data_IF_155956287266
#
_entry.id   IF_155956287266
#
_cell.length_a   1.000
_cell.length_b   1.000
_cell.length_c   1.000
_cell.angle_alpha   90.00
_cell.angle_beta   90.00
_cell.angle_gamma   90.00
#
_symmetry.space_group_name_H-M   'P 1'
#
loop_
_entity.id
_entity.type
_entity.pdbx_description
1 polymer ?
#
# COMPACT_ATOMS: atom_id res chain seq x y z
N UNK A 1 16.46 -10.30 1.06
CA UNK A 1 15.29 -11.14 1.85
C UNK A 1 15.43 -11.36 3.55
N UNK A 2 14.71 -11.57 4.14
CA UNK A 2 14.90 -11.75 5.54
C UNK A 2 15.57 -12.67 5.36
N UNK A 3 16.63 -13.29 6.86
CA UNK A 3 16.88 -14.50 7.30
C UNK A 3 16.52 -14.72 8.96
N UNK A 4 16.78 -16.04 8.75
CA UNK A 4 16.49 -16.76 10.29
C UNK A 4 17.74 -16.79 11.24
N UNK A 5 17.89 -17.48 12.06
CA UNK A 5 19.00 -18.21 12.76
C UNK A 5 19.50 -19.35 12.16
N UNK A 6 20.26 -20.24 11.00
CA UNK A 6 20.60 -21.27 11.49
C UNK A 6 20.17 -22.41 12.59
N UNK A 7 19.05 -23.13 12.78
CA UNK A 7 19.28 -23.89 13.60
C UNK A 7 19.51 -25.51 13.49
N UNK A 8 20.25 -26.22 14.34
CA UNK A 8 21.14 -26.51 15.16
C UNK A 8 20.39 -28.17 15.82
N UNK A 9 19.24 -27.70 16.13
CA UNK A 9 18.23 -28.64 16.98
C UNK A 9 16.50 -28.11 16.60
N UNK A 10 15.85 -29.42 17.24
CA UNK A 10 14.64 -29.39 17.08
C UNK A 10 14.04 -28.03 17.92
N UNK A 11 14.91 -28.07 19.53
CA UNK A 11 14.28 -26.92 20.29
C UNK A 11 14.72 -25.40 19.40
N UNK A 12 16.16 -25.30 18.81
CA UNK A 12 16.20 -24.05 18.49
C UNK A 12 15.60 -23.54 17.28
N UNK A 13 15.21 -24.82 16.57
CA UNK A 13 14.05 -24.48 15.58
C UNK A 13 12.17 -24.09 15.88
N UNK A 14 12.43 -23.99 17.21
CA UNK A 14 11.00 -24.24 17.52
C UNK A 14 9.93 -24.80 17.93
N UNK A 15 10.53 -26.53 17.75
CA UNK A 15 9.94 -27.60 17.88
C UNK A 15 9.36 -28.09 16.60
N UNK A 16 9.46 -27.40 15.63
CA UNK A 16 9.30 -28.20 14.10
C UNK A 16 10.03 -29.31 13.51
N UNK A 17 9.49 -29.63 12.63
CA UNK A 17 9.73 -31.00 11.99
C UNK A 17 11.22 -30.76 11.39
N UNK A 18 11.96 -31.47 11.72
CA UNK A 18 13.30 -31.40 10.87
C UNK A 18 14.50 -31.26 12.05
N UNK A 19 15.36 -32.08 12.97
CA UNK A 19 16.36 -31.85 13.69
C UNK A 19 17.76 -30.97 13.08
N UNK A 20 17.62 -30.79 12.07
CA UNK A 20 19.19 -30.18 11.40
C UNK A 20 18.53 -29.37 10.09
N UNK A 21 18.35 -28.31 10.58
CA UNK A 21 18.15 -26.80 9.19
C UNK A 21 19.17 -26.19 9.50
N UNK A 22 20.25 -26.28 8.62
CA UNK A 22 21.30 -25.76 8.79
C UNK A 22 21.23 -24.65 7.78
N UNK A 23 19.94 -24.06 7.20
CA UNK A 23 19.76 -23.29 6.32
C UNK A 23 19.36 -21.61 6.95
N UNK A 24 19.61 -20.71 6.42
CA UNK A 24 18.64 -19.24 7.17
C UNK A 24 17.84 -18.93 6.56
N UNK A 25 17.30 -19.30 5.39
CA UNK A 25 15.75 -19.19 4.17
C UNK A 25 14.80 -19.36 5.72
N UNK A 26 14.08 -18.25 6.05
CA UNK A 26 12.73 -18.48 6.13
C UNK A 26 11.64 -19.74 5.56
N UNK A 27 11.21 -20.89 6.12
CA UNK A 27 10.36 -21.56 6.09
C UNK A 27 9.73 -21.59 7.09
N UNK A 28 8.69 -22.83 6.49
CA UNK A 28 7.42 -23.37 7.76
C UNK A 28 8.43 -23.99 8.84
N UNK A 29 9.77 -24.52 8.19
CA UNK A 29 10.30 -24.81 9.32
C UNK A 29 11.51 -23.87 10.24
N UNK A 30 11.72 -22.86 9.92
CA UNK A 30 12.65 -21.60 10.21
C UNK A 30 11.83 -20.66 9.98
N UNK A 31 11.12 -20.46 10.67
CA UNK A 31 9.64 -19.24 10.78
C UNK A 31 10.06 -17.67 11.19
N UNK A 32 10.94 -18.06 12.29
CA UNK A 32 11.68 -16.38 13.07
C UNK A 32 12.36 -15.48 12.12
N UNK A 33 12.47 -14.55 11.54
CA UNK A 33 13.38 -13.43 11.16
C UNK A 33 14.33 -13.19 12.08
N UNK A 34 15.89 -13.32 11.44
CA UNK A 34 16.91 -12.42 12.52
C UNK A 34 16.83 -11.09 12.37
N UNK A 35 16.78 -9.79 13.55
CA UNK A 35 17.32 -8.82 13.60
C UNK A 35 18.55 -8.75 13.25
N UNK A 36 18.69 -8.00 11.98
CA UNK A 36 20.03 -7.72 11.34
C UNK A 36 20.83 -6.04 11.69
N UNK A 37 20.06 -5.41 11.68
CA UNK A 37 19.71 -4.05 12.34
C UNK A 37 18.76 -3.35 12.45
N UNK A 38 19.26 -1.91 12.53
CA UNK A 38 18.80 -0.72 12.45
C UNK A 38 18.49 0.06 11.38
N UNK A 39 17.30 0.63 10.74
CA UNK A 39 17.42 1.25 10.11
C UNK A 39 15.92 2.90 10.36
N UNK A 40 16.51 4.18 9.87
CA UNK A 40 15.92 5.18 10.78
C UNK A 40 14.80 5.69 9.43
N UNK A 41 13.59 5.46 9.28
CA UNK A 41 13.00 6.03 8.31
C UNK A 41 12.16 7.20 8.13
N UNK A 42 12.46 7.60 7.30
CA UNK A 42 11.88 9.02 7.44
C UNK A 42 10.25 9.36 7.25
N UNK A 43 9.99 10.15 7.95
CA UNK A 43 8.04 10.03 8.50
C UNK A 43 7.41 11.73 7.71
N UNK A 44 6.83 11.45 7.01
CA UNK A 44 6.39 13.15 6.50
C UNK A 44 4.97 12.75 7.30
N UNK A 45 4.96 13.95 8.12
CA UNK A 45 3.03 14.61 9.15
C UNK A 45 2.97 15.91 8.50
N UNK A 46 1.55 15.95 8.64
CA UNK A 46 0.51 16.96 8.23
C UNK A 46 -0.54 17.35 9.39
N UNK A 47 -0.31 18.26 9.71
CA UNK A 47 -1.66 18.61 10.93
C UNK A 47 -2.66 19.37 10.47
N UNK A 48 -4.13 19.58 10.79
CA UNK A 48 -4.44 20.94 10.60
C UNK A 48 -4.29 22.08 11.07
N UNK A 49 -3.78 23.00 10.44
CA UNK A 49 -3.93 24.26 10.61
C UNK A 49 -5.17 25.52 10.97
N UNK A 50 -4.91 26.30 11.29
CA UNK A 50 -5.62 27.57 11.45
C UNK A 50 -6.09 27.87 9.86
N UNK A 51 -6.06 27.56 8.63
CA UNK A 51 -7.37 27.69 7.73
C UNK A 51 -8.10 26.25 7.51
N UNK A 52 -7.65 25.11 8.20
CA UNK A 52 -8.40 24.02 8.31
C UNK A 52 -9.72 24.62 9.48
N UNK A 53 -9.90 25.85 10.28
CA UNK A 53 -11.06 25.72 11.43
C UNK A 53 -11.32 25.12 12.11
N UNK A 54 -10.26 24.12 12.42
CA UNK A 54 -10.17 22.86 13.69
C UNK A 54 -9.19 23.12 14.32
N UNK A 55 -9.23 23.22 15.90
CA UNK A 55 -8.55 23.32 17.15
C UNK A 55 -7.96 21.87 17.26
N UNK A 56 -7.25 21.67 18.04
CA UNK A 56 -6.11 20.69 18.02
C UNK A 56 -7.35 20.28 19.62
N UNK A 57 -7.66 18.63 19.93
CA UNK A 57 -8.11 18.42 20.96
C UNK A 57 -7.24 17.84 21.97
N UNK A 58 -8.17 17.62 23.30
CA UNK A 58 -7.26 17.96 24.57
C UNK A 58 -6.43 16.34 24.14
N UNK A 59 -6.91 15.33 23.79
CA UNK A 59 -6.20 13.81 23.84
C UNK A 59 -5.17 13.74 22.40
N UNK A 60 -4.65 15.04 21.44
CA UNK A 60 -4.31 14.92 20.38
C UNK A 60 -5.13 14.78 19.60
N UNK A 61 -4.46 15.14 18.11
CA UNK A 61 -5.30 15.37 16.87
C UNK A 61 -5.78 13.24 16.55
N UNK A 62 -7.10 13.11 15.78
CA UNK A 62 -6.87 11.77 15.91
C UNK A 62 -5.95 11.22 14.40
N UNK A 63 -5.27 10.46 14.03
CA UNK A 63 -4.68 10.34 13.37
C UNK A 63 -4.87 9.39 11.67
N UNK A 64 -4.41 9.85 11.01
CA UNK A 64 -4.18 8.74 9.63
C UNK A 64 -3.39 8.34 9.83
N UNK A 65 -3.12 7.13 9.33
CA UNK A 65 -1.76 6.42 9.06
C UNK A 65 -2.04 5.96 7.42
N UNK A 66 -0.91 6.83 6.62
CA UNK A 66 -0.89 7.11 4.89
C UNK A 66 -0.07 5.95 4.67
N UNK A 67 -0.20 5.04 3.14
CA UNK A 67 0.90 4.20 3.26
C UNK A 67 0.88 4.11 0.93
N UNK A 68 1.66 4.78 0.60
CA UNK A 68 1.58 4.77 -0.32
C UNK A 68 1.54 3.44 -1.77
N UNK A 69 1.64 3.66 -3.01
CA UNK A 69 1.52 2.82 -4.01
C UNK A 69 2.85 2.46 -4.37
N UNK A 70 3.04 1.46 -5.16
CA UNK A 70 4.62 1.02 -5.69
C UNK A 70 4.85 2.17 -6.98
N UNK A 71 6.34 2.45 -6.77
CA UNK A 71 6.57 3.41 -7.76
C UNK A 71 6.66 4.81 -6.58
N UNK A 72 5.62 4.79 -5.74
CA UNK A 72 5.85 5.93 -5.24
C UNK A 72 6.80 6.49 -4.14
N UNK A 73 5.92 7.37 -3.16
CA UNK A 73 6.97 7.70 -1.70
C UNK A 73 5.94 8.50 -1.15
N UNK A 74 6.01 8.54 0.34
CA UNK A 74 5.61 9.42 1.38
C UNK A 74 4.85 10.48 1.08
N UNK A 75 5.16 11.06 0.53
CA UNK A 75 4.61 12.93 0.16
C UNK A 75 3.28 12.29 -0.81
N UNK A 76 3.01 11.49 -1.04
CA UNK A 76 1.61 11.32 -2.22
C UNK A 76 0.45 11.45 -0.70
N UNK A 77 0.78 11.23 0.55
CA UNK A 77 0.13 12.07 1.76
C UNK A 77 -0.68 13.12 1.45
N UNK A 78 0.12 13.70 0.54
CA UNK A 78 0.13 15.36 1.14
C UNK A 78 -1.01 15.72 -0.07
N UNK A 79 -1.38 14.59 -1.20
CA UNK A 79 -2.80 14.59 -1.89
C UNK A 79 -4.27 14.93 -1.05
N UNK A 80 -4.20 14.06 0.17
CA UNK A 80 -5.26 13.56 0.78
C UNK A 80 -4.82 14.34 2.19
N UNK A 81 -4.25 15.26 2.18
CA UNK A 81 -4.09 15.86 3.68
C UNK A 81 -4.80 17.14 3.86
N UNK A 82 -5.16 17.95 2.72
CA UNK A 82 -6.35 19.29 3.07
C UNK A 82 -7.87 18.13 3.27
N UNK A 83 -8.18 17.06 2.18
CA UNK A 83 -9.12 16.33 2.97
C UNK A 83 -9.09 16.38 4.38
N UNK A 84 -8.30 15.30 4.82
CA UNK A 84 -8.31 15.04 6.24
C UNK A 84 -7.99 16.18 7.32
N UNK A 85 -7.07 17.07 6.74
CA UNK A 85 -7.23 18.30 8.02
C UNK A 85 -8.27 19.16 7.86
N UNK A 86 -9.27 19.29 7.05
CA UNK A 86 -10.49 19.56 7.41
C UNK A 86 -11.35 19.10 7.90
N UNK A 87 -11.36 18.36 8.04
CA UNK A 87 -12.20 17.25 8.64
C UNK A 87 -11.58 16.78 10.94
N UNK A 88 -10.14 17.43 10.70
CA UNK A 88 -9.62 17.40 11.97
C UNK A 88 -8.87 16.03 12.22
N UNK A 89 -7.84 15.46 11.26
CA UNK A 89 -7.04 14.48 11.27
C UNK A 89 -6.08 14.89 10.76
N UNK A 90 -5.12 14.30 11.37
CA UNK A 90 -3.68 14.54 11.59
C UNK A 90 -3.49 13.55 10.15
N UNK A 91 -2.05 13.33 9.62
CA UNK A 91 -1.90 12.33 8.73
C UNK A 91 -0.33 12.31 8.90
N UNK A 92 0.17 10.81 8.83
CA UNK A 92 1.50 10.51 8.98
C UNK A 92 1.96 9.32 7.56
N UNK A 93 2.99 9.29 7.42
CA UNK A 93 3.23 8.34 6.03
C UNK A 93 4.84 8.21 6.45
N UNK A 94 5.06 7.12 5.71
CA UNK A 94 6.37 6.28 5.75
C UNK A 94 6.99 5.41 3.89
N UNK A 95 7.75 5.58 3.62
CA UNK A 95 8.07 5.05 2.67
C UNK A 95 7.92 3.43 2.57
N UNK A 96 7.78 2.89 1.76
CA UNK A 96 8.06 1.12 1.57
C UNK A 96 9.69 0.98 1.40
N UNK A 97 10.30 -0.26 1.73
CA UNK A 97 11.44 -0.51 1.68
C UNK A 97 11.70 -0.45 0.22
N UNK A 98 12.94 0.09 -0.21
CA UNK A 98 13.26 0.75 -1.88
C UNK A 98 12.14 1.71 -2.04
N UNK A 99 11.66 2.75 -1.53
CA UNK A 99 10.93 3.27 -2.19
C UNK A 99 11.63 4.93 -1.37
N UNK A 100 11.30 6.09 -2.05
CA UNK A 100 11.44 7.35 -1.23
C UNK A 100 11.43 8.20 -2.20
N UNK A 101 12.29 9.28 -1.74
CA UNK A 101 12.39 10.70 -2.51
C UNK A 101 13.59 10.81 -3.16
N UNK A 102 14.33 10.81 -4.59
CA UNK A 102 14.90 10.23 -5.03
C UNK A 102 15.60 11.85 -5.82
N UNK A 103 16.79 12.47 -5.78
CA UNK A 103 17.24 13.28 -6.64
C UNK A 103 16.45 14.11 -7.94
N UNK A 104 16.03 12.97 -9.03
CA UNK A 104 15.44 13.26 -9.99
C UNK A 104 13.65 13.72 -9.43
N UNK A 105 13.48 13.82 -8.51
CA UNK A 105 11.98 14.02 -8.06
C UNK A 105 12.53 15.43 -7.90
N UNK A 106 12.73 15.90 -8.57
CA UNK A 106 13.20 17.80 -8.34
C UNK A 106 11.85 18.73 -7.65
N UNK A 107 10.44 18.49 -8.04
CA UNK A 107 9.16 19.17 -7.21
C UNK A 107 9.27 18.44 -5.80
N UNK A 108 9.94 17.60 -5.64
CA UNK A 108 9.68 17.15 -4.32
C UNK A 108 11.19 17.07 -3.36
N UNK A 109 11.98 17.56 -3.85
CA UNK A 109 13.29 18.06 -3.32
C UNK A 109 13.23 18.83 -1.76
N UNK A 110 12.37 19.77 -1.69
CA UNK A 110 11.93 20.37 0.18
C UNK A 110 11.70 19.25 1.07
N UNK A 111 11.14 18.27 0.29
CA UNK A 111 10.64 16.90 1.11
C UNK A 111 11.52 15.77 1.28
N UNK A 112 12.51 15.78 0.63
CA UNK A 112 13.92 15.03 0.65
C UNK A 112 14.70 15.03 1.80
N UNK A 113 15.02 13.91 2.56
CA UNK A 113 15.52 13.97 4.24
C UNK A 113 16.36 14.87 4.22
N UNK A 114 17.77 14.75 3.25
CA UNK A 114 18.95 15.30 2.92
C UNK A 114 18.31 17.86 3.46
N UNK A 115 17.35 17.59 2.92
CA UNK A 115 17.31 18.93 2.59
C UNK A 115 16.29 19.70 3.54
N UNK A 116 15.96 18.70 4.43
CA UNK A 116 14.80 18.85 6.11
C UNK A 116 16.10 19.26 6.95
N UNK A 117 15.63 20.41 7.52
CA UNK A 117 16.39 20.38 8.88
C UNK A 117 16.03 19.27 10.14
N UNK A 118 15.44 18.46 9.24
CA UNK A 118 15.45 17.21 10.60
C UNK A 118 16.86 16.19 9.94
N UNK A 119 17.05 16.49 9.10
CA UNK A 119 18.35 15.66 9.04
C UNK A 119 19.45 14.95 9.68
N UNK A 120 19.72 13.96 10.31
CA UNK A 120 20.62 14.09 11.09
C UNK A 120 21.57 12.65 10.68
N UNK A 121 22.66 12.46 11.19
CA UNK A 121 23.73 11.55 10.76
C UNK A 121 22.92 9.88 10.53
N UNK A 122 23.19 9.51 9.75
CA UNK A 122 22.75 7.86 9.28
C UNK A 122 21.28 7.78 8.78
N UNK A 123 20.79 9.13 8.88
CA UNK A 123 19.60 9.17 8.19
C UNK A 123 19.46 9.55 6.30
N UNK A 124 19.03 8.75 5.95
CA UNK A 124 19.07 8.54 4.55
C UNK A 124 17.19 8.06 4.17
N UNK A 125 16.96 8.76 2.58
CA UNK A 125 15.83 7.75 2.12
C UNK A 125 16.27 6.16 2.00
N UNK A 126 14.70 6.12 2.10
CA UNK A 126 13.91 4.41 2.09
C UNK A 126 14.94 3.79 0.56
N UNK A 127 15.28 4.17 0.01
CA UNK A 127 16.04 3.56 -1.86
C UNK A 127 16.99 3.18 -1.13
N UNK A 128 17.77 3.03 -0.12
CA UNK A 128 18.96 3.12 0.10
C UNK A 128 20.04 3.37 -0.73
N UNK A 129 19.92 4.52 -1.64
CA UNK A 129 21.04 4.82 -2.67
C UNK A 129 21.70 3.98 -3.62
N UNK A 130 20.30 3.22 -4.06
CA UNK A 130 20.77 1.43 -5.19
C UNK A 130 20.87 1.97 -6.52
N UNK A 131 22.31 2.11 -6.99
CA UNK A 131 22.10 2.39 -7.95
C UNK A 131 22.82 1.07 -9.12
N UNK A 132 21.72 0.26 -9.39
CA UNK A 132 21.60 -1.01 -10.42
C UNK A 132 21.47 -0.43 -12.17
N UNK A 133 20.50 0.60 -12.52
CA UNK A 133 20.14 1.09 -13.65
C UNK A 133 20.32 1.98 -13.86
N UNK A 134 21.12 2.42 -15.16
CA UNK A 134 21.18 3.55 -15.26
C UNK A 134 19.78 4.06 -15.92
N UNK A 135 19.32 5.59 -15.22
CA UNK A 135 17.78 6.04 -14.89
C UNK A 135 17.80 6.62 -16.32
N UNK A 136 18.33 7.05 -17.09
CA UNK A 136 18.50 7.58 -18.42
C UNK A 136 17.71 6.23 -19.27
N UNK A 137 18.11 5.78 -19.74
CA UNK A 137 18.36 4.33 -20.33
C UNK A 137 17.57 3.21 -20.22
N UNK A 138 17.45 3.05 -18.87
CA UNK A 138 16.90 1.51 -18.78
C UNK A 138 18.16 0.08 -18.41
N UNK A 139 18.91 0.46 -19.09
CA UNK A 139 20.00 -0.10 -19.27
C UNK A 139 20.55 -0.38 -17.65
N UNK A 140 20.79 -2.14 -17.23
CA UNK A 140 21.60 -2.09 -16.32
C UNK A 140 23.05 -1.75 -16.18
N UNK A 141 23.10 -0.81 -15.10
CA UNK A 141 24.40 -0.55 -14.63
C UNK A 141 24.46 0.82 -13.90
N UNK A 142 25.19 1.13 -13.09
CA UNK A 142 25.03 2.29 -11.97
C UNK A 142 25.32 3.43 -13.07
N UNK A 143 24.92 4.80 -12.61
CA UNK A 143 25.14 5.82 -13.25
C UNK A 143 25.24 6.96 -12.26
N UNK A 144 25.44 7.11 -11.45
CA UNK A 144 25.88 7.78 -10.11
C UNK A 144 24.73 8.39 -9.50
N UNK A 145 23.11 7.98 -9.90
CA UNK A 145 22.29 8.54 -9.23
C UNK A 145 21.24 7.44 -8.60
N UNK A 146 20.77 7.65 -7.34
CA UNK A 146 20.08 6.82 -6.99
C UNK A 146 18.61 6.16 -7.90
N UNK A 147 18.90 4.87 -8.04
CA UNK A 147 17.36 4.35 -8.86
C UNK A 147 16.44 4.73 -8.74
N UNK A 148 15.17 5.37 -9.40
CA UNK A 148 13.82 6.08 -8.74
C UNK A 148 12.82 4.81 -7.98
N UNK A 149 11.99 5.74 -7.08
CA UNK A 149 11.38 4.77 -6.05
C UNK A 149 10.91 3.67 -6.65
N UNK A 150 11.06 2.48 -6.10
CA UNK A 150 10.28 1.05 -6.38
C UNK A 150 11.07 0.23 -7.18
N UNK A 151 12.24 0.94 -7.54
CA UNK A 151 12.74 -0.17 -8.98
C UNK A 151 12.97 -1.41 -8.58
N UNK A 152 13.40 -1.36 -7.47
CA UNK A 152 14.17 -2.71 -6.63
C UNK A 152 12.71 -3.62 -6.10
N UNK A 153 12.17 -3.20 -5.83
CA UNK A 153 10.66 -3.49 -4.82
C UNK A 153 10.26 -5.24 -5.33
N UNK A 154 9.95 -5.33 -6.67
CA UNK A 154 9.74 -6.35 -7.49
C UNK A 154 10.96 -6.91 -8.43
N UNK A 155 11.74 -8.47 -7.66
CA UNK A 155 12.62 -8.70 -7.98
C UNK A 155 12.31 -10.08 -8.70
N UNK A 156 12.49 -10.38 -10.09
CA UNK A 156 12.46 -11.88 -10.20
C UNK A 156 13.30 -12.31 -10.51
N UNK A 157 14.48 -12.34 -10.06
CA UNK A 157 16.00 -13.25 -10.08
C UNK A 157 16.21 -13.20 -8.71
N UNK A 158 14.60 -12.61 -7.29
CA UNK A 158 15.15 -13.27 -6.41
C UNK A 158 13.05 -13.12 -6.01
N UNK A 159 12.36 -14.14 -5.76
CA UNK A 159 11.10 -14.14 -5.29
C UNK A 159 10.94 -14.05 -3.40
N UNK A 160 12.12 -14.07 -3.42
CA UNK A 160 12.15 -14.01 -1.35
C UNK A 160 12.36 -12.79 -1.44
N UNK A 161 13.42 -11.88 -2.27
CA UNK A 161 13.32 -10.43 -1.76
C UNK A 161 11.91 -10.08 -2.06
N UNK A 162 11.42 -10.34 -3.03
CA UNK A 162 10.01 -9.65 -3.58
C UNK A 162 8.86 -10.24 -1.96
N UNK A 163 9.12 -11.03 -1.74
CA UNK A 163 8.44 -11.45 -0.43
C UNK A 163 8.31 -10.35 0.60
N UNK A 164 9.84 -10.74 1.18
CA UNK A 164 10.46 -9.78 1.97
C UNK A 164 10.17 -8.11 2.17
N UNK A 165 10.05 -7.54 1.01
CA UNK A 165 9.98 -6.27 0.38
C UNK A 165 8.77 -5.94 1.05
N UNK A 166 7.47 -6.71 0.87
CA UNK A 166 6.18 -6.31 1.10
C UNK A 166 5.97 -6.81 2.81
N UNK A 167 6.33 -8.26 3.51
CA UNK A 167 6.91 -8.33 4.95
C UNK A 167 7.26 -6.92 5.29
N UNK A 168 8.51 -6.54 5.42
CA UNK A 168 8.93 -5.51 6.00
C UNK A 168 8.37 -4.50 5.89
N UNK A 169 7.81 -3.70 4.41
CA UNK A 169 6.69 -3.01 4.83
C UNK A 169 5.43 -3.07 5.50
N UNK A 170 4.66 -4.14 5.69
CA UNK A 170 3.91 -4.78 6.75
C UNK A 170 4.69 -4.20 8.72
N UNK A 171 5.89 -5.02 8.58
CA UNK A 171 6.01 -4.56 9.91
C UNK A 171 6.08 -3.76 10.09
N UNK A 172 6.78 -2.54 9.22
CA UNK A 172 7.28 -0.89 9.42
C UNK A 172 6.28 -0.41 9.77
N UNK A 173 4.68 -0.50 9.25
CA UNK A 173 3.52 0.06 9.92
C UNK A 173 3.41 -0.43 11.54
N UNK A 174 3.45 -1.50 11.64
CA UNK A 174 3.33 -1.80 13.23
C UNK A 174 4.59 -1.15 14.19
N UNK A 175 5.28 -1.26 13.50
CA UNK A 175 6.54 -0.26 14.39
C UNK A 175 6.04 1.40 14.52
N UNK A 176 5.58 1.74 12.87
CA UNK A 176 5.39 3.06 12.92
C UNK A 176 3.93 3.13 14.13
N UNK A 177 2.84 2.28 14.02
CA UNK A 177 1.74 2.41 14.91
C UNK A 177 2.16 2.64 16.25
N UNK A 178 3.69 1.76 16.64
CA UNK A 178 4.01 1.76 18.02
C UNK A 178 4.85 2.86 18.46
N UNK A 179 5.17 3.74 17.55
CA UNK A 179 5.78 4.85 18.08
C UNK A 179 4.52 5.82 18.20
N UNK A 180 4.04 5.88 17.74
CA UNK A 180 2.45 7.38 18.10
C UNK A 180 1.94 7.74 19.07
N UNK A 181 2.38 7.43 20.16
CA UNK A 181 2.22 7.46 21.26
C UNK A 181 3.62 8.55 21.51
N UNK A 182 4.66 8.73 21.16
CA UNK A 182 5.73 9.37 21.71
C UNK A 182 5.89 10.88 19.96
N UNK A 183 5.46 10.35 19.23
CA UNK A 183 5.21 11.78 18.28
C UNK A 183 4.78 12.74 18.59
N UNK A 184 5.56 13.54 18.25
CA UNK A 184 5.90 15.24 18.32
C UNK A 184 5.71 16.01 17.04
N UNK A 185 4.99 16.72 16.35
CA UNK A 185 5.04 17.43 15.67
C UNK A 185 5.93 19.15 15.78
N UNK A 186 6.23 19.33 16.98
CA UNK A 186 6.89 20.82 17.48
C UNK A 186 8.06 20.41 18.21
N UNK A 187 8.24 19.45 18.59
CA UNK A 187 9.67 18.47 19.36
C UNK A 187 9.62 18.46 20.87
N UNK A 188 8.81 19.11 21.32
CA UNK A 188 8.66 18.74 22.59
C UNK A 188 8.15 17.58 23.07
N UNK A 189 8.31 16.93 24.42
CA UNK A 189 8.23 16.03 24.82
C UNK A 189 6.91 15.19 24.82
N UNK A 190 6.00 16.05 24.52
CA UNK A 190 4.46 15.26 24.57
C UNK A 190 3.67 14.94 23.05
N UNK A 191 3.16 14.11 23.10
CA UNK A 191 2.85 13.33 21.87
C UNK A 191 1.48 14.01 21.53
N UNK A 192 1.56 14.53 20.10
CA UNK A 192 0.72 15.48 19.61
C UNK A 192 -0.78 14.78 18.95
N UNK A 193 -0.92 13.56 19.14
CA UNK A 193 -1.62 12.47 18.22
C UNK A 193 -2.49 11.52 19.62
N UNK A 194 -3.71 11.29 19.48
CA UNK A 194 -4.54 10.59 19.92
C UNK A 194 -4.42 9.06 19.82
N UNK A 195 -3.77 8.61 20.31
CA UNK A 195 -3.28 6.91 20.14
C UNK A 195 -4.17 5.99 20.35
N UNK A 196 -5.53 6.41 20.81
CA UNK A 196 -7.02 5.68 20.82
C UNK A 196 -7.92 5.81 19.72
N UNK A 197 -7.35 6.97 18.56
CA UNK A 197 -8.07 7.09 17.26
C UNK A 197 -7.08 7.51 15.85
N UNK A 198 -6.80 6.33 15.71
CA UNK A 198 -5.82 5.83 14.84
C UNK A 198 -6.84 5.03 13.11
N UNK A 199 -6.59 5.36 12.00
CA UNK A 199 -6.91 4.65 11.55
C UNK A 199 -6.01 5.06 10.14
N UNK A 200 -6.06 3.93 9.05
CA UNK A 200 -5.61 3.55 7.95
C UNK A 200 -6.10 3.43 6.58
N UNK A 201 -5.61 4.71 5.92
CA UNK A 201 -5.71 4.82 4.59
C UNK A 201 -4.45 3.96 3.61
N UNK A 202 -4.59 3.15 2.56
CA UNK A 202 -3.77 2.69 1.69
C UNK A 202 -4.41 3.52 0.22
N UNK A 203 -2.98 3.12 -0.36
CA UNK A 203 -3.47 3.15 -2.22
C UNK A 203 -2.64 2.16 -2.88
N UNK A 204 -3.64 1.39 -3.28
CA UNK A 204 -2.64 0.78 -4.37
C UNK A 204 -1.85 -0.55 -3.61
N UNK A 205 -0.80 -0.97 -3.94
CA UNK A 205 0.47 -1.65 -3.14
C UNK A 205 0.10 -1.26 -1.36
N UNK A 206 0.28 0.26 -1.26
CA UNK A 206 -0.02 0.52 0.52
C UNK A 206 -1.57 0.08 1.11
N UNK A 207 -2.38 -0.43 -0.15
CA UNK A 207 -3.49 -0.87 0.64
C UNK A 207 -3.61 -2.61 0.33
N UNK A 208 -2.47 -3.16 -0.39
CA UNK A 208 -2.09 -4.82 0.17
C UNK A 208 -1.37 -4.97 1.20
N UNK A 209 -0.06 -3.90 1.60
CA UNK A 209 0.04 -3.89 2.75
C UNK A 209 -0.58 -3.76 3.79
N UNK A 210 -1.26 -2.72 3.75
CA UNK A 210 -2.24 -2.11 4.75
C UNK A 210 -3.09 -3.12 5.31
N UNK A 211 -3.82 -4.44 4.04
CA UNK A 211 -4.96 -5.07 4.36
C UNK A 211 -3.96 -6.09 5.49
N UNK A 212 -2.84 -6.39 5.33
CA UNK A 212 -1.54 -7.41 6.27
C UNK A 212 -1.66 -6.43 7.89
N UNK A 213 -1.47 -5.47 7.77
CA UNK A 213 -1.52 -4.36 9.07
C UNK A 213 -2.80 -4.53 9.62
N UNK A 214 -3.57 -3.92 8.60
CA UNK A 214 -5.22 -4.00 9.74
C UNK A 214 -5.56 -4.99 10.23
N UNK A 215 -5.13 -6.32 9.71
CA UNK A 215 -5.85 -7.65 10.12
C UNK A 215 -5.24 -8.04 11.48
N UNK A 216 -3.67 -7.80 11.93
CA UNK A 216 -3.35 -8.03 13.19
C UNK A 216 -3.06 -6.80 13.91
N UNK A 217 -3.11 -5.56 13.18
CA UNK A 217 -2.91 -4.33 14.32
C UNK A 217 -3.83 -4.42 15.24
N UNK A 218 -3.91 -4.46 16.24
CA UNK A 218 -5.56 -4.76 17.04
C UNK A 218 -6.24 -3.09 17.85
N UNK A 219 -5.52 -2.06 17.23
CA UNK A 219 -5.84 -0.86 17.64
C UNK A 219 -6.64 -0.24 16.38
N UNK A 220 -5.71 -0.63 15.15
CA UNK A 220 -6.40 -0.18 14.16
C UNK A 220 -7.67 -0.60 13.34
N UNK A 221 -8.92 0.09 14.03
CA UNK A 221 -9.86 -0.54 13.54
C UNK A 221 -10.79 0.00 12.55
N UNK A 222 -10.52 1.05 11.81
CA UNK A 222 -11.17 1.71 10.60
C UNK A 222 -9.66 1.92 9.73
N UNK A 223 -10.12 1.57 8.11
CA UNK A 223 -9.64 0.98 7.24
C UNK A 223 -9.75 1.69 5.85
N UNK A 224 -9.43 2.68 5.01
CA UNK A 224 -9.83 2.39 3.67
C UNK A 224 -8.99 2.15 2.81
N UNK A 225 -8.79 1.34 1.94
CA UNK A 225 -8.23 0.54 0.86
C UNK A 225 -8.85 1.09 -0.26
N UNK A 226 -7.77 1.92 -0.75
CA UNK A 226 -7.95 2.33 -2.38
C UNK A 226 -7.40 1.29 -3.34
N UNK A 227 -7.68 0.88 -4.43
CA UNK A 227 -7.13 -0.09 -5.79
C UNK A 227 -6.24 -1.17 -5.07
N UNK A 228 -6.44 -2.11 -4.39
CA UNK A 228 -5.79 -2.91 -3.71
C UNK A 228 -6.40 -3.98 -4.41
N UNK A 229 -5.45 -5.36 -4.50
CA UNK A 229 -5.57 -6.83 -5.17
C UNK A 229 -5.13 -7.80 -4.00
N UNK A 230 -5.45 -9.25 -4.82
CA UNK A 230 -4.76 -9.95 -3.88
C UNK A 230 -4.80 -11.25 -5.29
N UNK A 231 -3.42 -12.16 -5.16
CA UNK A 231 -3.11 -13.31 -6.02
C UNK A 231 -1.62 -12.67 -6.74
N UNK A 232 -1.07 -12.14 -6.03
CA UNK A 232 0.34 -10.69 -6.28
C UNK A 232 0.54 -11.21 -7.55
N UNK A 233 0.98 -12.71 -7.80
CA UNK A 233 2.32 -12.79 -9.23
C UNK A 233 1.16 -13.12 -10.09
N UNK A 234 -0.06 -13.44 -10.42
CA UNK A 234 -1.00 -13.31 -11.45
C UNK A 234 -1.58 -12.34 -11.74
N UNK A 235 -1.47 -11.43 -10.49
CA UNK A 235 -2.44 -10.33 -10.64
C UNK A 235 -1.10 -9.07 -11.33
N UNK A 236 -0.17 -9.34 -11.26
CA UNK A 236 1.39 -8.72 -11.68
C UNK A 236 1.20 -8.72 -13.17
N UNK A 237 1.54 -10.37 -13.71
CA UNK A 237 1.20 -10.49 -14.79
C UNK A 237 -0.50 -10.80 -15.68
N UNK A 238 -1.70 -10.38 -15.31
CA UNK A 238 -2.79 -10.06 -16.03
C UNK A 238 -3.03 -8.47 -15.69
N UNK A 239 -1.92 -7.86 -15.32
CA UNK A 239 -2.03 -5.99 -15.05
C UNK A 239 -1.29 -5.92 -16.77
N UNK A 240 -2.37 -4.52 -17.29
CA UNK A 240 -2.12 -4.03 -18.23
C UNK A 240 -0.75 -3.43 -18.35
N UNK A 241 -0.31 -2.72 -16.72
CA UNK A 241 0.68 -2.37 -17.16
C UNK A 241 1.84 -3.05 -16.53
N UNK A 242 2.55 -3.71 -15.66
CA UNK A 242 3.03 -4.28 -15.18
C UNK A 242 2.95 -6.10 -16.10
N UNK A 243 2.42 -6.11 -16.58
CA UNK A 243 2.04 -7.63 -16.91
C UNK A 243 3.32 -7.66 -18.44
N UNK A 244 3.38 -7.02 -19.38
CA UNK A 244 4.24 -6.66 -20.33
C UNK A 244 5.29 -6.66 -20.22
N UNK A 245 5.83 -5.60 -19.07
CA UNK A 245 7.51 -6.11 -18.58
C UNK A 245 7.69 -7.12 -17.55
N UNK A 246 7.19 -7.67 -17.16
CA UNK A 246 7.20 -9.06 -16.07
C UNK A 246 7.15 -9.93 -17.35
N UNK A 247 6.76 -10.30 -18.54
CA UNK A 247 6.82 -11.72 -19.35
C UNK A 247 8.03 -11.15 -20.26
N UNK A 248 8.65 -9.39 -20.70
CA UNK A 248 9.51 -9.49 -21.44
C UNK A 248 11.14 -9.80 -20.66
N UNK A 249 10.87 -9.80 -19.17
CA UNK A 249 12.32 -9.59 -18.51
C UNK A 249 12.20 -11.09 -18.39
N UNK A 250 11.61 -11.93 -17.98
CA UNK A 250 11.12 -13.48 -18.16
C UNK A 250 11.78 -14.45 -19.40
N UNK A 251 11.28 -13.60 -20.14
CA UNK A 251 11.42 -13.90 -21.64
C UNK A 251 13.04 -14.25 -21.89
N UNK A 252 13.62 -12.81 -21.58
CA UNK A 252 15.41 -12.86 -21.86
C UNK A 252 15.79 -13.43 -21.16
N UNK A 253 15.34 -14.58 -20.10
CA UNK A 253 15.96 -15.09 -19.21
C UNK A 253 15.42 -16.69 -19.58
N UNK A 254 14.75 -16.77 -20.86
CA UNK A 254 14.11 -18.20 -21.72
C UNK A 254 12.91 -18.81 -20.82
N UNK A 255 12.69 -17.97 -19.73
CA UNK A 255 11.11 -17.87 -19.44
C UNK A 255 9.52 -17.45 -19.88
N UNK A 256 9.04 -17.98 -21.11
CA UNK A 256 8.68 -17.72 -22.65
C UNK A 256 7.25 -18.00 -21.50
N UNK A 257 6.40 -16.87 -22.15
CA UNK A 257 4.69 -17.08 -21.72
C UNK A 257 4.13 -18.18 -22.49
N UNK A 258 3.23 -18.74 -22.11
CA UNK A 258 2.37 -20.03 -22.66
C UNK A 258 3.27 -21.16 -22.62
N UNK A 259 4.35 -21.04 -21.95
CA UNK A 259 5.25 -22.62 -21.41
C UNK A 259 5.12 -23.32 -20.08
N UNK A 260 5.11 -24.56 -20.00
CA UNK A 260 5.02 -24.91 -19.01
C UNK A 260 5.99 -24.41 -18.09
N UNK A 261 7.30 -23.75 -18.26
CA UNK A 261 8.29 -23.49 -17.33
C UNK A 261 7.67 -21.92 -17.24
N UNK A 262 6.93 -20.97 -17.97
CA UNK A 262 6.42 -20.22 -17.18
C UNK A 262 5.50 -20.71 -16.36
N UNK A 263 4.74 -21.13 -16.29
CA UNK A 263 3.34 -21.49 -15.49
C UNK A 263 3.89 -21.99 -14.17
N UNK A 264 5.06 -23.07 -14.30
CA UNK A 264 5.93 -23.06 -13.02
C UNK A 264 6.72 -21.93 -12.17
N UNK A 265 7.04 -21.22 -13.11
CA UNK A 265 7.95 -19.94 -12.42
C UNK A 265 6.80 -19.46 -11.76
N UNK A 266 5.19 -18.72 -12.23
CA UNK A 266 4.25 -18.05 -11.57
C UNK A 266 3.57 -19.04 -10.41
N UNK A 267 3.92 -20.33 -11.07
CA UNK A 267 3.23 -20.75 -9.60
C UNK A 267 4.15 -20.69 -8.60
N UNK A 268 5.65 -20.83 -8.38
CA UNK A 268 6.49 -20.54 -7.60
C UNK A 268 6.81 -19.19 -6.89
N UNK A 269 6.62 -18.44 -7.93
CA UNK A 269 6.47 -16.72 -7.55
C UNK A 269 4.90 -16.64 -6.44
N UNK A 270 4.26 -17.05 -6.75
CA UNK A 270 2.80 -17.18 -5.99
C UNK A 270 3.54 -17.47 -4.68
N UNK A 271 3.63 -18.99 -4.47
CA UNK A 271 3.77 -19.46 -3.32
C UNK A 271 4.98 -18.49 -2.71
N UNK A 272 6.06 -18.23 -2.96
CA UNK A 272 6.84 -17.16 -2.74
C UNK A 272 5.90 -16.14 -1.87
N UNK A 273 5.55 -15.45 -2.52
CA UNK A 273 4.61 -14.54 -2.31
C UNK A 273 3.67 -14.22 -1.29
N UNK A 274 3.30 -15.36 -1.26
CA UNK A 274 1.41 -15.85 -0.46
C UNK A 274 1.49 -15.66 1.10
N UNK A 275 2.60 -15.83 1.81
CA UNK A 275 3.06 -14.76 3.43
C UNK A 275 3.05 -13.26 3.37
N UNK A 276 2.35 -12.89 2.42
CA UNK A 276 2.55 -11.33 2.46
C UNK A 276 1.38 -10.98 1.15
N UNK A 277 0.49 -12.25 0.46
CA UNK A 277 -0.55 -11.61 -0.17
C UNK A 277 -1.98 -11.21 0.98
N UNK A 278 -2.36 -10.38 0.16
CA UNK A 278 -3.27 -9.74 1.13
C UNK A 278 -4.82 -10.44 0.88
N UNK A 279 -5.15 -11.25 -0.28
CA UNK A 279 -5.97 -12.56 0.15
C UNK A 279 -5.91 -13.60 1.31
N UNK A 280 -4.53 -14.38 1.63
CA UNK A 280 -4.24 -14.61 2.73
C UNK A 280 -4.87 -13.50 4.35
N UNK A 281 -4.97 -12.55 4.04
CA UNK A 281 -4.99 -12.04 5.48
C UNK A 281 -6.54 -11.38 5.68
N UNK A 282 -7.23 -11.02 4.41
CA UNK A 282 -8.81 -10.02 4.02
C UNK A 282 -9.07 -11.02 5.44
N UNK A 283 -9.58 -12.73 5.75
CA UNK A 283 -10.49 -13.09 7.09
C UNK A 283 -9.83 -13.06 8.28
N UNK A 284 -8.95 -12.53 8.17
CA UNK A 284 -8.47 -11.94 9.77
C UNK A 284 -8.65 -10.82 10.14
N UNK A 285 -9.10 -10.28 8.74
CA UNK A 285 -9.40 -8.17 9.55
C UNK A 285 -11.37 -8.46 9.39
N UNK A 286 -11.53 -9.52 10.00
CA UNK A 286 -13.73 -9.84 9.48
C UNK A 286 -14.05 -8.75 10.74
N UNK A 287 -13.54 -8.26 11.60
CA UNK A 287 -14.15 -7.47 12.82
C UNK A 287 -13.43 -6.06 12.56
N UNK A 288 -13.04 -6.31 11.72
CA UNK A 288 -12.42 -3.88 10.81
C UNK A 288 -13.58 -3.58 9.83
N UNK A 289 -13.76 -2.22 10.67
CA UNK A 289 -14.79 -1.44 9.50
C UNK A 289 -13.81 -1.43 8.03
N UNK A 290 -14.04 -1.84 7.08
CA UNK A 290 -13.05 -1.38 5.88
C UNK A 290 -14.10 -1.26 5.18
N UNK A 291 -13.57 0.03 4.12
CA UNK A 291 -14.04 0.71 2.82
C UNK A 291 -12.99 0.51 2.34
N UNK A 292 -13.55 0.15 0.88
CA UNK A 292 -12.58 -0.74 0.10
C UNK A 292 -12.97 -0.04 -1.70
N UNK A 293 -12.36 1.43 -2.30
CA UNK A 293 -12.20 1.42 -3.59
C UNK A 293 -11.65 0.42 -4.60
N UNK A 294 -12.76 0.16 -5.85
CA UNK A 294 -12.77 -0.50 -7.15
C UNK A 294 -13.06 0.25 -8.15
N UNK A 295 -11.96 0.69 -8.84
CA UNK A 295 -12.18 1.07 -10.44
C UNK A 295 -12.13 0.14 -11.44
N UNK A 296 -13.92 0.05 -12.04
CA UNK A 296 -13.94 -0.70 -12.77
C UNK A 296 -14.38 -0.41 -14.22
N UNK A 297 -14.86 1.05 -14.33
CA UNK A 297 -14.82 1.48 -15.62
C UNK A 297 -16.40 1.36 -16.22
N UNK A 298 -16.21 2.05 -17.61
CA UNK A 298 -17.44 1.60 -18.39
C UNK A 298 -18.51 3.01 -18.04
N UNK A 299 -18.03 3.64 -17.41
CA UNK A 299 -19.20 5.40 -17.26
C UNK A 299 -18.31 5.82 -18.87
N UNK A 300 -19.57 6.73 -18.84
CA UNK A 300 -19.61 6.91 -20.58
C UNK A 300 -18.64 8.57 -20.08
N UNK A 301 -18.47 9.16 -21.19
CA UNK A 301 -17.12 10.08 -21.51
C UNK A 301 -17.91 10.96 -21.94
N UNK A 302 -17.85 12.30 -21.62
CA UNK A 302 -18.13 14.08 -21.99
C UNK A 302 -17.48 13.90 -23.88
N UNK A 303 -16.33 13.42 -23.89
CA UNK A 303 -15.65 13.26 -25.03
C UNK A 303 -15.78 11.94 -25.99
N UNK A 304 -17.14 11.13 -25.85
CA UNK A 304 -17.34 9.88 -26.35
C UNK A 304 -16.30 8.27 -25.84
N UNK A 305 -17.15 7.43 -25.84
CA UNK A 305 -16.63 6.06 -25.51
C UNK A 305 -16.72 5.84 -23.96
N UNK A 306 -16.08 5.03 -23.33
CA UNK A 306 -16.02 4.79 -21.52
C UNK A 306 -14.64 4.45 -21.34
N UNK A 307 -15.00 5.01 -19.86
CA UNK A 307 -13.44 4.66 -19.01
C UNK A 307 -13.33 3.43 -18.80
N UNK A 308 -12.05 3.18 -18.67
CA UNK A 308 -11.35 1.98 -18.71
C UNK A 308 -11.25 1.58 -17.29
N UNK A 309 -11.72 0.40 -17.11
CA UNK A 309 -11.25 -0.11 -15.98
C UNK A 309 -9.75 -0.11 -15.40
N UNK A 310 -9.60 -0.31 -13.55
CA UNK A 310 -7.69 -0.05 -13.47
C UNK A 310 -6.95 -0.69 -14.31
N UNK A 311 -5.77 0.23 -14.97
CA UNK A 311 -4.71 -0.62 -15.68
C UNK A 311 -3.73 -1.56 -15.09
N UNK A 312 -3.70 -0.94 -13.73
CA UNK A 312 -2.63 -1.34 -12.36
C UNK A 312 -2.66 -2.53 -12.17
N UNK A 313 -4.02 -2.45 -11.51
CA UNK A 313 -4.49 -3.85 -10.73
C UNK A 313 -5.74 -4.32 -11.42
N UNK A 314 -5.34 -5.51 -11.75
CA UNK A 314 -7.02 -5.73 -12.83
C UNK A 314 -8.43 -6.20 -11.84
N UNK A 315 -9.66 -5.74 -12.20
CA UNK A 315 -10.53 -6.71 -11.61
C UNK A 315 -10.23 -7.77 -11.29
N UNK A 316 -9.83 -8.58 -12.01
CA UNK A 316 -10.10 -9.67 -12.15
C UNK A 316 -8.94 -10.59 -13.45
N UNK A 317 -8.62 -11.56 -13.17
CA UNK A 317 -7.53 -12.45 -14.17
C UNK A 317 -8.18 -13.42 -14.28
N UNK A 318 -8.25 -13.78 -15.75
CA UNK A 318 -8.77 -14.84 -16.60
C UNK A 318 -8.05 -16.27 -16.16
N UNK A 319 -8.55 -16.89 -15.74
CA UNK A 319 -7.64 -18.26 -15.24
C UNK A 319 -6.61 -18.27 -14.05
N UNK A 320 -6.95 -16.98 -13.35
CA UNK A 320 -6.41 -16.98 -11.81
C UNK A 320 -7.52 -16.79 -10.65
N UNK A 321 -8.27 -17.28 -10.26
CA UNK A 321 -9.81 -17.34 -9.74
C UNK A 321 -9.43 -15.83 -8.42
N UNK A 322 -7.86 -16.18 -7.67
CA UNK A 322 -7.67 -15.19 -6.72
C UNK A 322 -7.14 -14.23 -7.12
N UNK A 323 -6.78 -13.58 -8.00
CA UNK A 323 -6.00 -12.47 -8.66
C UNK A 323 -6.55 -11.37 -9.26
N UNK A 324 -6.83 -10.22 -8.84
CA UNK A 324 -7.11 -9.17 -8.77
C UNK A 324 -7.94 -8.29 -7.51
N UNK A 325 -8.70 -7.09 -7.62
CA UNK A 325 -9.97 -6.65 -6.56
C UNK A 325 -10.89 -7.67 -6.33
N UNK A 326 -11.43 -7.98 -7.19
CA UNK A 326 -12.68 -8.55 -7.01
C UNK A 326 -12.57 -10.03 -6.36
N UNK A 327 -11.59 -10.56 -6.39
CA UNK A 327 -11.51 -11.80 -5.63
C UNK A 327 -11.07 -11.59 -3.91
N UNK A 328 -10.21 -10.33 -4.01
CA UNK A 328 -9.94 -9.54 -2.78
C UNK A 328 -11.11 -9.24 -2.22
N UNK A 329 -12.01 -8.80 -2.69
CA UNK A 329 -13.53 -8.17 -2.26
C UNK A 329 -14.17 -9.33 -1.83
N UNK A 330 -14.34 -10.72 -2.56
CA UNK A 330 -14.59 -12.17 -2.21
C UNK A 330 -14.09 -12.30 -1.11
N UNK A 331 -12.78 -12.29 -0.83
CA UNK A 331 -12.05 -12.84 0.42
C UNK A 331 -12.46 -11.89 1.70
N UNK A 332 -12.87 -10.91 1.49
CA UNK A 332 -13.22 -10.10 3.00
C UNK A 332 -14.54 -10.32 2.97
N UNK A 333 -15.07 -10.43 2.12
CA UNK A 333 -16.97 -11.27 2.46
C UNK A 333 -17.31 -9.47 2.09
N UNK A 334 -17.09 -8.92 1.08
CA UNK A 334 -17.59 -7.77 1.20
C UNK A 334 -18.58 -7.45 0.42
N UNK A 335 -19.78 -6.88 1.19
CA UNK A 335 -21.17 -6.01 0.26
C UNK A 335 -20.68 -4.70 -0.78
N UNK A 336 -21.30 -5.11 -1.73
CA UNK A 336 -21.37 -3.79 -2.57
C UNK A 336 -22.01 -2.74 -2.10
N UNK A 337 -21.16 -1.52 -2.19
CA UNK A 337 -21.81 0.05 -1.35
C UNK A 337 -22.42 0.86 -2.99
N UNK A 338 -23.64 0.66 -2.88
CA UNK A 338 -23.99 1.61 -4.20
C UNK A 338 -24.93 2.62 -3.93
N UNK A 339 -24.66 3.06 -2.81
CA UNK A 339 -25.34 4.73 -2.08
C UNK A 339 -24.81 4.94 -0.69
N UNK A 340 -25.35 5.36 -0.33
CA UNK A 340 -25.15 6.08 1.32
C UNK A 340 -25.56 4.97 2.08
N UNK A 341 -24.35 4.80 2.98
CA UNK A 341 -25.10 3.27 3.54
C UNK A 341 -24.62 3.64 5.23
N UNK A 342 -24.86 3.36 5.79
CA UNK A 342 -24.82 3.90 7.60
C UNK A 342 -24.98 2.09 7.87
N UNK A 343 -23.93 1.73 9.21
CA UNK A 343 -24.18 0.71 9.75
C UNK A 343 -23.45 0.62 11.43
N UNK A 344 -24.25 1.44 12.41
CA UNK A 344 -23.80 0.99 14.01
C UNK A 344 -22.94 0.34 13.90
N UNK A 345 -22.95 -0.97 13.71
CA UNK A 345 -21.44 -2.18 13.98
C UNK A 345 -20.75 -1.90 13.35
N UNK A 346 -20.59 -1.39 12.31
CA UNK A 346 -19.50 -0.72 10.96
C UNK A 346 -19.79 -1.31 9.89
N UNK A 347 -19.67 0.10 8.97
CA UNK A 347 -19.42 -0.64 7.47
C UNK A 347 -18.08 -1.10 6.68
N UNK A 348 -18.81 -2.52 6.15
CA UNK A 348 -17.96 -3.44 5.63
C UNK A 348 -18.08 -3.50 4.17
N UNK A 349 -17.48 -2.76 3.10
CA UNK A 349 -18.35 -3.17 1.71
C UNK A 349 -17.25 -2.24 0.40
N UNK A 350 -17.74 -2.37 -0.24
CA UNK A 350 -16.73 -2.23 -1.40
C UNK A 350 -17.61 -0.86 -2.85
N UNK A 351 -16.66 -0.07 -2.63
CA UNK A 351 -17.57 1.21 -3.79
C UNK A 351 -16.73 0.61 -5.13
N UNK A 352 -17.87 0.68 -6.23
CA UNK A 352 -17.10 0.35 -7.44
C UNK A 352 -17.84 1.71 -8.09
N UNK A 353 -16.32 2.30 -8.74
CA UNK A 353 -16.15 3.16 -9.64
C UNK A 353 -16.37 3.05 -11.26
N UNK A 354 -17.32 3.88 -11.70
CA UNK A 354 -16.93 3.60 -13.22
C UNK A 354 -16.20 4.56 -14.07
N UNK A 355 -15.98 5.88 -13.42
CA UNK A 355 -15.29 6.37 -13.57
C UNK A 355 -13.92 6.70 -12.42
N UNK A 356 -12.92 7.18 -13.40
CA UNK A 356 -11.85 7.35 -12.86
C UNK A 356 -10.66 6.61 -12.86
N UNK A 357 -9.63 6.53 -12.27
CA UNK A 357 -8.51 5.47 -12.51
C UNK A 357 -7.96 5.23 -11.09
N UNK A 358 -6.43 4.25 -11.29
CA UNK A 358 -5.60 3.54 -10.33
C UNK A 358 -5.35 4.72 -9.29
N UNK A 359 -5.20 5.76 -9.40
CA UNK A 359 -4.65 7.02 -9.11
C UNK A 359 -5.48 8.19 -8.21
N UNK A 360 -7.11 7.58 -8.67
CA UNK A 360 -7.80 9.12 -8.62
C UNK A 360 -8.59 9.19 -6.94
N UNK A 361 -7.76 8.33 -6.08
CA UNK A 361 -8.31 8.89 -4.48
C UNK A 361 -6.97 10.38 -4.47
N UNK A 362 -5.99 10.13 -4.71
CA UNK A 362 -5.02 11.24 -4.55
C UNK A 362 -5.21 12.25 -5.68
N UNK A 363 -5.37 11.97 -7.07
CA UNK A 363 -5.26 13.04 -8.28
C UNK A 363 -6.43 12.35 -9.38
N UNK A 364 -6.86 13.53 -10.09
CA UNK A 364 -7.63 13.00 -11.20
C UNK A 364 -7.18 11.93 -12.27
N UNK A 365 -6.24 12.27 -12.33
CA UNK A 365 -5.13 11.64 -13.76
C UNK A 365 -5.29 12.28 -14.89
N UNK A 366 -6.19 12.54 -14.83
CA UNK A 366 -6.88 13.62 -16.53
C UNK A 366 -7.74 14.70 -15.89
N UNK A 367 -7.02 15.75 -17.15
CA UNK A 367 -7.70 17.11 -16.85
C UNK A 367 -9.64 17.48 -17.35
N UNK A 368 -10.13 16.08 -16.92
CA UNK A 368 -12.25 16.14 -17.31
C UNK A 368 -12.93 16.06 -16.12
N UNK A 369 -13.79 16.47 -16.65
CA UNK A 369 -14.91 16.60 -15.21
C UNK A 369 -15.37 15.61 -14.75
N UNK A 370 -15.02 14.05 -15.19
CA UNK A 370 -15.42 12.69 -14.95
C UNK A 370 -14.07 12.20 -13.65
N UNK A 371 -13.12 12.63 -14.30
CA UNK A 371 -11.78 12.38 -13.41
C UNK A 371 -12.07 13.02 -12.16
N UNK A 372 -12.15 14.14 -12.27
CA UNK A 372 -12.47 15.17 -10.80
C UNK A 372 -13.45 14.60 -9.96
N UNK A 373 -14.17 14.07 -10.53
CA UNK A 373 -15.71 14.05 -9.93
C UNK A 373 -15.66 12.51 -9.17
N UNK A 374 -14.58 11.97 -10.32
CA UNK A 374 -14.29 10.59 -9.41
C UNK A 374 -13.21 10.81 -8.11
N UNK A 375 -12.24 11.42 -8.21
CA UNK A 375 -11.10 12.17 -7.66
C UNK A 375 -12.34 12.47 -6.00
N UNK A 376 -13.04 13.86 -5.97
CA UNK A 376 -13.74 14.32 -4.95
C UNK A 376 -14.54 13.30 -4.62
N UNK A 377 -15.25 12.28 -5.01
CA UNK A 377 -16.18 11.25 -4.29
C UNK A 377 -14.99 10.19 -3.56
N UNK A 378 -14.39 9.85 -4.40
CA UNK A 378 -13.56 9.07 -3.21
C UNK A 378 -12.47 9.46 -1.92
N UNK A 379 -12.29 10.96 -2.17
CA UNK A 379 -11.56 11.26 -0.63
C UNK A 379 -13.47 11.82 -0.41
N UNK A 380 -14.16 12.60 -0.67
CA UNK A 380 -15.32 12.33 0.21
C UNK A 380 -15.63 11.21 1.24
N UNK A 381 -15.87 10.03 0.53
CA UNK A 381 -16.29 8.83 0.82
C UNK A 381 -15.21 8.21 2.25
N UNK A 382 -14.06 8.22 2.03
CA UNK A 382 -12.83 8.37 2.80
C UNK A 382 -12.76 9.44 3.78
N UNK A 383 -13.28 10.50 3.92
CA UNK A 383 -14.06 11.57 4.76
C UNK A 383 -15.07 11.43 5.66
N UNK A 384 -15.67 10.79 5.18
CA UNK A 384 -17.09 10.27 6.00
C UNK A 384 -17.02 9.11 6.89
N UNK A 385 -16.65 8.42 6.07
CA UNK A 385 -15.80 7.07 6.73
C UNK A 385 -15.10 7.13 7.74
N UNK A 386 -14.41 7.77 7.64
CA UNK A 386 -13.49 8.22 8.91
C UNK A 386 -13.86 8.93 9.81
N UNK A 387 -14.93 9.88 9.57
CA UNK A 387 -15.46 10.88 10.55
C UNK A 387 -16.33 9.92 10.94
N UNK A 388 -16.89 8.84 10.90
CA UNK A 388 -17.70 8.29 11.79
C UNK A 388 -17.61 7.02 12.08
N UNK A 389 -15.72 7.12 12.28
CA UNK A 389 -15.43 5.95 13.22
C UNK A 389 -15.83 4.69 12.27
N UNK A 390 -16.08 4.70 10.79
CA UNK A 390 -16.34 3.39 10.03
C UNK A 390 -17.87 2.75 10.21
N UNK A 391 -18.88 3.54 10.59
CA UNK A 391 -20.43 3.82 10.88
C UNK A 391 -21.01 4.43 9.31
N UNK A 392 -19.99 5.10 8.64
CA UNK A 392 -21.12 5.13 7.37
C UNK A 392 -20.27 5.54 6.33
N UNK A 393 -20.27 5.55 5.18
CA UNK A 393 -20.30 6.12 3.94
C UNK A 393 -21.00 7.26 3.30
N UNK A 394 -20.64 7.98 2.70
CA UNK A 394 -21.81 9.05 2.48
C UNK A 394 -21.25 9.08 0.61
N UNK A 395 -22.22 9.00 -0.06
CA UNK A 395 -21.98 8.77 -1.84
C UNK A 395 -22.75 10.44 -2.09
N UNK A 396 -21.67 11.16 -2.26
CA UNK A 396 -22.50 12.69 -2.65
C UNK A 396 -22.84 12.96 -4.34
N UNK A 397 -21.97 11.91 -5.25
CA UNK A 397 -21.64 11.87 -6.19
C UNK A 397 -22.01 10.54 -7.09
N UNK A 398 -23.51 9.69 -7.07
CA UNK A 398 -23.70 8.71 -7.27
C UNK A 398 -23.56 7.98 -8.64
N UNK A 399 -23.11 9.33 -9.79
CA UNK A 399 -23.52 9.30 -11.33
C UNK A 399 -21.78 8.28 -11.96
N UNK A 400 -20.83 8.86 -10.59
CA UNK A 400 -19.18 8.00 -11.02
C UNK A 400 -19.20 6.77 -10.18
N UNK A 401 -19.86 5.83 -9.58
CA UNK A 401 -19.98 5.01 -9.06
C UNK A 401 -21.16 3.91 -9.55
N UNK A 402 -20.72 2.36 -9.57
CA UNK A 402 -21.70 1.53 -10.21
C UNK A 402 -23.15 1.70 -8.98
N UNK A 403 -24.29 1.52 -9.59
CA UNK A 403 -25.74 1.39 -8.33
C UNK A 403 -26.42 0.64 -8.37
N UNK A 404 -26.13 -0.27 -9.61
CA UNK A 404 -27.18 -1.54 -9.89
C UNK A 404 -25.42 -2.63 -10.11
#
# INVERSE_FOLDING_TARGET
FWKGAACGTVAACGGALGANNPSTFLTFLNTRPLATGTVRVPVLMTVPNAASGRTKPANGWPLVIFQHGITRNRSDGLAISATLASQGFAMVSIDQPLHGITPADTALAPFRVNNTPFFAAGVRERTFDVDFVNNATGAPGADGNPDASGTHSINLASLLTSRDNTRQAIADLFVLRATVPNMSVDGDATGDFDNANVSFVGQSLGSMVGTGFVAFEPTVNVAVLSVPGGGIAQLLNGSPTFGPVIRAGLAGNGVIAGTAAFDRFMGAAQQAVDSADPVNFAGFAANKRILLHEVVGGGALTGGGTSLPDQVIPNAVAGAPLAGTEPLIRAFGFASITGTTANAAGVRGAVRFIQGNHGSILQPGAATAEALAATVEMQGQMASFLVSGGTAVQVANPTVIRTQ
#
